data_IF_459352464970
#
_entry.id   IF_459352464970
#
_cell.length_a   1.000
_cell.length_b   1.000
_cell.length_c   1.000
_cell.angle_alpha   90.00
_cell.angle_beta   90.00
_cell.angle_gamma   90.00
#
_symmetry.space_group_name_H-M   'P 1'
#
loop_
_entity.id
_entity.type
_entity.pdbx_description
1 polymer ?
#
# COMPACT_ATOMS: atom_id res chain seq x y z
N UNK A 1 -7.23 12.26 14.14
CA UNK A 1 -7.17 13.12 13.10
C UNK A 1 -5.69 12.29 12.77
N UNK A 2 -6.03 12.05 11.49
CA UNK A 2 -4.39 11.73 10.34
C UNK A 2 -3.32 12.37 10.90
N UNK A 3 -2.26 11.65 11.57
CA UNK A 3 -0.92 12.61 11.79
C UNK A 3 -0.05 12.40 10.89
N UNK A 4 0.49 11.01 9.94
CA UNK A 4 1.11 11.06 9.29
C UNK A 4 0.67 10.36 8.49
N UNK A 5 1.07 10.07 7.09
CA UNK A 5 0.37 9.52 5.68
C UNK A 5 1.36 8.69 4.72
N UNK A 6 1.40 7.95 4.45
CA UNK A 6 2.10 7.25 3.43
C UNK A 6 1.76 6.50 2.42
N UNK A 7 2.46 5.81 1.37
CA UNK A 7 1.85 4.93 0.47
C UNK A 7 2.98 3.69 -0.22
N UNK A 8 2.44 2.48 0.56
CA UNK A 8 3.07 1.42 0.01
C UNK A 8 2.48 1.25 -1.22
N UNK A 9 4.09 0.57 -2.35
CA UNK A 9 3.89 0.12 -3.44
C UNK A 9 4.73 -1.62 -3.49
N UNK A 10 4.13 -2.35 -4.33
CA UNK A 10 4.98 -3.19 -4.33
C UNK A 10 4.62 -3.80 -5.59
N UNK A 11 5.02 -4.50 -6.40
CA UNK A 11 4.86 -5.03 -7.55
C UNK A 11 3.94 -6.41 -7.87
N UNK A 12 4.34 -6.98 -6.26
CA UNK A 12 3.55 -8.33 -5.79
C UNK A 12 2.43 -8.18 -4.93
N UNK A 13 1.15 -8.31 -5.35
CA UNK A 13 -0.19 -8.18 -3.79
C UNK A 13 0.13 -9.02 -3.06
N UNK A 14 1.16 -10.03 -2.48
CA UNK A 14 1.41 -10.98 -1.64
C UNK A 14 2.26 -10.14 -0.46
N UNK A 15 3.51 -9.54 -1.28
CA UNK A 15 4.23 -8.98 -0.72
C UNK A 15 4.63 -7.37 -0.04
N UNK A 16 3.10 -6.83 -0.92
CA UNK A 16 2.57 -5.61 -0.10
C UNK A 16 1.61 -6.17 0.93
N UNK A 17 0.82 -7.02 1.06
CA UNK A 17 0.12 -7.91 2.01
C UNK A 17 0.91 -7.45 3.70
N UNK A 18 1.99 -8.43 3.10
CA UNK A 18 3.30 -8.63 4.05
C UNK A 18 3.58 -7.06 4.79
N UNK A 19 3.93 -6.34 3.80
CA UNK A 19 4.38 -4.30 3.87
C UNK A 19 3.33 -4.37 4.70
N UNK A 20 1.81 -4.55 4.53
CA UNK A 20 1.14 -3.57 5.13
C UNK A 20 0.58 -4.21 6.80
N UNK A 21 0.67 -5.14 6.73
CA UNK A 21 0.83 -5.87 8.12
C UNK A 21 2.22 -5.44 8.89
N UNK A 22 2.99 -5.64 8.84
CA UNK A 22 4.00 -4.92 9.41
C UNK A 22 3.92 -3.31 9.67
N UNK A 23 3.43 -2.52 8.87
CA UNK A 23 3.29 -1.22 9.50
C UNK A 23 2.12 -1.31 10.13
N UNK A 24 1.28 -1.93 10.31
CA UNK A 24 0.14 -2.41 11.09
C UNK A 24 0.70 -3.00 12.57
N UNK A 25 1.30 -3.24 12.53
CA UNK A 25 2.09 -3.74 13.83
C UNK A 25 3.09 -2.20 14.52
N UNK A 26 2.99 -1.41 13.61
CA UNK A 26 3.70 -0.28 14.13
C UNK A 26 2.94 0.77 14.41
N UNK A 27 1.85 0.49 14.27
CA UNK A 27 0.37 1.65 14.49
C UNK A 27 -0.01 2.11 13.60
N UNK A 28 0.19 2.01 12.53
CA UNK A 28 -0.50 2.02 11.38
C UNK A 28 -1.40 1.86 10.58
N UNK A 29 -2.50 2.02 10.07
CA UNK A 29 -3.77 2.00 9.09
C UNK A 29 -3.63 2.14 7.72
N UNK A 30 -4.24 1.03 7.06
CA UNK A 30 -4.49 0.84 5.68
C UNK A 30 -6.11 2.08 5.79
N UNK A 31 -5.95 2.87 4.85
CA UNK A 31 -6.61 3.86 4.78
C UNK A 31 -7.42 3.34 3.09
N UNK A 32 -8.77 2.99 3.10
CA UNK A 32 -9.31 2.55 1.79
C UNK A 32 -8.88 1.28 1.29
N UNK A 33 -9.09 0.84 0.15
CA UNK A 33 -8.54 -0.28 -1.03
C UNK A 33 -7.83 -0.43 -1.20
N UNK A 34 -6.98 -1.42 -1.55
CA UNK A 34 -5.57 -1.37 -2.40
C UNK A 34 -5.98 -0.81 -3.69
N UNK A 35 -5.00 0.64 -4.21
CA UNK A 35 -5.21 0.48 -5.91
C UNK A 35 -4.15 -0.41 -6.70
N UNK A 36 -4.38 -0.28 -8.09
CA UNK A 36 -3.81 -0.83 -9.09
C UNK A 36 -3.27 -0.19 -10.20
N UNK A 37 -2.09 0.22 -10.64
CA UNK A 37 -1.70 0.84 -11.91
C UNK A 37 -0.85 -0.60 -12.92
N UNK A 38 -1.38 0.10 -14.08
CA UNK A 38 -0.57 -0.88 -14.99
C UNK A 38 0.05 -0.12 -15.84
N UNK A 39 1.42 -0.73 -16.03
CA UNK A 39 2.47 0.17 -16.46
C UNK A 39 3.15 -0.59 -18.08
N UNK A 40 3.22 -0.17 -19.03
CA UNK A 40 4.49 -0.50 -19.72
C UNK A 40 3.24 -1.21 -21.02
N UNK A 41 3.88 -1.34 -22.53
CA UNK A 41 3.42 -1.98 -23.50
C UNK A 41 2.76 -3.81 -23.19
N UNK A 42 1.35 -3.78 -23.48
CA UNK A 42 0.53 -4.88 -23.22
C UNK A 42 0.61 -5.33 -21.93
N UNK A 43 0.31 -4.41 -21.04
CA UNK A 43 0.00 -4.27 -19.35
C UNK A 43 1.25 -5.16 -18.53
N UNK A 44 2.15 -5.32 -18.83
CA UNK A 44 2.96 -6.32 -18.54
C UNK A 44 3.37 -5.95 -16.98
N UNK A 45 3.52 -4.92 -16.80
CA UNK A 45 3.84 -4.35 -15.13
C UNK A 45 2.35 -3.76 -14.17
N UNK A 46 1.97 -4.58 -13.58
CA UNK A 46 1.38 -4.52 -12.22
C UNK A 46 2.20 -3.73 -11.18
N UNK A 47 1.83 -2.56 -10.40
CA UNK A 47 2.00 -2.22 -8.99
C UNK A 47 0.80 -1.80 -8.55
N UNK A 48 0.63 -2.55 -7.51
CA UNK A 48 -0.23 -2.44 -5.99
C UNK A 48 0.14 -1.19 -5.14
N UNK A 49 -0.78 -0.79 -4.78
CA UNK A 49 -0.40 0.35 -3.88
C UNK A 49 -1.51 0.39 -2.54
N UNK A 50 -1.48 0.93 -1.07
CA UNK A 50 -1.81 1.01 -0.16
C UNK A 50 -2.07 2.38 0.76
N UNK A 51 -2.37 3.18 0.74
CA UNK A 51 -2.28 4.53 2.11
C UNK A 51 -2.77 3.84 2.49
N UNK A 52 -1.13 4.49 3.75
CA UNK A 52 -1.35 4.02 5.61
C UNK A 52 -1.18 5.27 5.91
N UNK A 53 -2.08 5.10 7.22
CA UNK A 53 -1.83 6.44 8.13
C UNK A 53 -2.00 6.42 9.38
N UNK A 54 -1.52 7.42 9.94
CA UNK A 54 -1.24 7.18 11.57
C UNK A 54 -2.07 7.97 11.96
N UNK A 55 -2.56 7.88 12.85
CA UNK A 55 -3.54 8.63 14.16
C UNK A 55 -2.66 9.19 15.01
N UNK A 56 -3.25 10.52 15.62
CA UNK A 56 -2.75 11.07 16.98
C UNK A 56 -3.27 10.60 18.16
#
# INVERSE_FOLDING_TARGET
MVKEYMILRDMDSARLSVSVMEWMAKGWQPLGGVSVAIAGTAGAIHTYAQAMVKYA
#
